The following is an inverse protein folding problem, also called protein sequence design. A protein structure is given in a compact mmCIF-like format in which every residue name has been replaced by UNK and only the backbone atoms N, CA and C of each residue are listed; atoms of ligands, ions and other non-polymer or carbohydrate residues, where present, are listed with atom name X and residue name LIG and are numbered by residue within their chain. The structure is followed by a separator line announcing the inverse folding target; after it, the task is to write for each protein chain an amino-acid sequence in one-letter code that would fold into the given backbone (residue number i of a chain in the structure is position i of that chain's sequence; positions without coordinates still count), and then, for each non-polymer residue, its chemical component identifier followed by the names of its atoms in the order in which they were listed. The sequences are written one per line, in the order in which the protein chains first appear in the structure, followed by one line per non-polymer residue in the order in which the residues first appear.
data_IF_378927666177
#
_entry.id   IF_378927666177
#
_cell.length_a   1.000
_cell.length_b   1.000
_cell.length_c   1.000
_cell.angle_alpha   90.00
_cell.angle_beta   90.00
_cell.angle_gamma   90.00
#
_symmetry.space_group_name_H-M   'P 1'
#
loop_
_entity.id
_entity.type
_entity.pdbx_description
1 polymer ?
#
# COMPACT_ATOMS: atom_id res chain seq x y z
N UNK A 1 -8.92 -0.27 2.23
CA UNK A 1 -10.06 0.51 1.54
C UNK A 1 -11.23 -0.56 1.98
N UNK A 2 -11.80 -1.93 1.20
CA UNK A 2 -12.68 -2.48 1.51
C UNK A 2 -12.89 -2.53 3.45
N UNK A 3 -12.01 -2.59 4.35
CA UNK A 3 -12.34 -2.89 5.60
C UNK A 3 -12.74 -1.09 6.67
N UNK A 4 -12.36 -0.31 5.65
CA UNK A 4 -12.59 1.07 5.64
C UNK A 4 -14.21 1.33 5.36
N UNK A 5 -14.36 0.67 4.16
CA UNK A 5 -15.70 1.01 3.65
C UNK A 5 -16.54 0.53 4.38
N UNK A 6 -16.51 -1.19 4.60
CA UNK A 6 -17.65 -1.62 5.76
C UNK A 6 -17.32 -1.10 7.45
N UNK A 7 -16.58 -0.45 7.96
CA UNK A 7 -16.76 0.58 8.87
C UNK A 7 -17.33 1.69 8.83
N UNK A 8 -16.75 2.35 7.97
CA UNK A 8 -18.14 3.75 7.40
C UNK A 8 -19.07 3.59 7.21
N UNK A 9 -19.72 2.34 6.82
CA UNK A 9 -20.75 1.81 6.28
C UNK A 9 -21.86 1.05 7.11
N UNK A 10 -20.85 0.96 8.35
CA UNK A 10 -21.41 0.36 9.28
C UNK A 10 -22.31 -1.19 9.00
N UNK A 11 -21.64 -2.04 8.19
CA UNK A 11 -22.23 -3.18 7.53
C UNK A 11 -22.43 -4.26 8.11
N UNK A 12 -23.95 -5.00 8.02
CA UNK A 12 -23.97 -5.73 9.19
C UNK A 12 -23.65 -7.31 8.36
N UNK A 13 -23.79 -8.60 9.05
CA UNK A 13 -23.73 -9.79 7.99
C UNK A 13 -25.13 -10.20 7.22
N UNK A 14 -25.87 -9.45 6.60
CA UNK A 14 -26.77 -9.16 5.87
C UNK A 14 -26.89 -9.43 4.67
N UNK A 15 -28.02 -10.13 4.25
CA UNK A 15 -27.94 -10.54 2.27
C UNK A 15 -27.52 -9.36 1.52
N UNK A 16 -28.35 -7.88 2.24
CA UNK A 16 -28.08 -6.71 1.53
C UNK A 16 -26.73 -6.01 1.62
N UNK A 17 -26.17 -5.92 2.34
CA UNK A 17 -24.73 -5.33 2.99
C UNK A 17 -23.51 -6.99 2.04
N UNK A 18 -24.43 -7.97 1.96
CA UNK A 18 -22.91 -8.61 1.11
C UNK A 18 -23.03 -7.78 -0.11
N UNK A 19 -24.47 -7.95 -1.04
CA UNK A 19 -24.60 -7.19 -2.11
C UNK A 19 -24.01 -5.56 -2.76
N UNK A 20 -24.24 -4.86 -1.53
CA UNK A 20 -23.83 -3.52 -1.60
C UNK A 20 -22.07 -3.77 -1.67
N UNK A 21 -21.34 -5.02 -0.97
CA UNK A 21 -20.01 -5.24 -1.39
C UNK A 21 -19.96 -5.25 -2.60
N UNK A 22 -20.22 -6.64 -2.71
CA UNK A 22 -20.15 -6.27 -4.13
C UNK A 22 -20.33 -5.64 -5.19
N UNK A 23 -21.23 -4.94 -4.96
CA UNK A 23 -21.47 -4.02 -5.89
C UNK A 23 -20.42 -2.75 -5.98
N UNK A 24 -19.98 -2.22 -4.55
CA UNK A 24 -18.68 -1.58 -4.58
C UNK A 24 -17.35 -1.92 -5.09
N UNK A 25 -17.36 -3.30 -5.12
CA UNK A 25 -16.14 -4.10 -5.27
C UNK A 25 -15.88 -3.79 -7.22
N UNK A 26 -17.49 -3.85 -7.38
CA UNK A 26 -17.64 -3.96 -8.92
C UNK A 26 -17.06 -2.81 -9.89
N UNK A 27 -17.56 -1.54 -9.05
CA UNK A 27 -17.44 0.12 -9.04
C UNK A 27 -16.21 0.12 -9.19
N UNK A 28 -15.45 -0.19 -7.59
CA UNK A 28 -13.99 -0.08 -7.68
C UNK A 28 -13.02 -0.69 -8.52
N UNK A 29 -13.03 -1.81 -9.26
CA UNK A 29 -12.97 -2.55 -10.54
C UNK A 29 -13.11 -1.49 -11.71
N UNK A 30 -14.34 -1.38 -11.77
CA UNK A 30 -14.57 -0.43 -13.15
C UNK A 30 -13.73 1.49 -12.85
N UNK A 31 -13.41 1.43 -11.85
CA UNK A 31 -12.31 2.75 -11.57
C UNK A 31 -11.24 2.73 -11.89
N UNK A 32 -10.73 1.32 -12.05
CA UNK A 32 -9.06 1.70 -11.68
C UNK A 32 -8.36 2.46 -12.71
N UNK A 33 -9.23 2.37 -14.01
CA UNK A 33 -8.37 2.87 -14.85
C UNK A 33 -8.56 4.49 -15.01
N UNK A 34 -9.78 5.03 -14.23
CA UNK A 34 -10.67 6.14 -14.76
C UNK A 34 -10.05 7.10 -12.86
N UNK A 35 -10.03 6.82 -12.01
CA UNK A 35 -9.79 7.14 -11.22
C UNK A 35 -8.20 7.90 -10.80
N UNK A 36 -8.68 9.38 -10.43
CA UNK A 36 -6.96 10.22 -10.35
C UNK A 36 -6.74 9.95 -9.04
N UNK A 37 -5.23 9.12 -9.68
CA UNK A 37 -3.98 8.93 -8.46
C UNK A 37 -3.33 9.99 -7.68
N UNK A 38 -3.35 11.28 -9.23
CA UNK A 38 -2.68 12.14 -8.63
C UNK A 38 -2.39 12.63 -7.27
N UNK A 39 -3.19 12.65 -6.52
CA UNK A 39 -2.78 13.10 -4.96
C UNK A 39 -1.76 12.08 -4.61
N UNK A 40 -2.30 10.80 -4.52
CA UNK A 40 -1.40 9.54 -4.57
C UNK A 40 0.10 9.43 -4.20
N UNK A 41 0.12 9.62 -6.25
CA UNK A 41 1.63 9.51 -6.92
C UNK A 41 2.21 11.23 -5.96
N UNK A 42 1.64 12.11 -5.68
CA UNK A 42 2.20 12.90 -5.23
C UNK A 42 2.74 12.75 -3.76
N UNK A 43 1.86 12.11 -3.24
CA UNK A 43 2.17 11.90 -1.70
C UNK A 43 3.98 10.97 -2.16
N UNK A 44 3.65 9.97 -2.86
CA UNK A 44 4.78 9.34 -2.93
C UNK A 44 5.93 10.12 -3.06
N UNK A 45 5.84 10.65 -4.10
CA UNK A 45 6.92 11.81 -4.72
C UNK A 45 7.62 12.26 -3.21
N UNK A 46 6.92 13.10 -2.45
CA UNK A 46 7.25 13.93 -1.77
C UNK A 46 7.88 13.10 -0.30
N UNK A 47 7.44 11.80 -0.45
CA UNK A 47 8.53 10.71 0.57
C UNK A 47 9.55 10.72 0.07
N UNK A 48 9.72 10.20 -1.90
CA UNK A 48 10.61 9.65 -2.32
C UNK A 48 11.48 10.95 -2.03
N UNK A 49 10.91 12.62 -2.47
CA UNK A 49 12.09 13.42 -1.97
C UNK A 49 12.74 13.60 -1.10
N UNK A 50 12.08 13.18 0.18
CA UNK A 50 12.66 13.29 1.54
C UNK A 50 13.61 12.32 2.14
N UNK A 51 13.52 11.25 1.30
CA UNK A 51 14.88 10.31 1.39
C UNK A 51 15.91 10.35 0.63
N UNK A 52 15.68 10.79 -1.01
CA UNK A 52 16.54 11.41 -1.89
C UNK A 52 17.08 12.67 -1.70
N UNK A 53 16.95 13.22 -0.83
CA UNK A 53 17.85 15.00 -0.45
C UNK A 53 18.57 15.12 -0.66
N UNK A 54 19.68 14.30 -0.92
CA UNK A 54 20.81 14.34 -1.79
C UNK A 54 21.19 14.17 -3.34
N UNK A 55 19.86 13.93 -3.96
CA UNK A 55 20.06 14.04 -5.44
C UNK A 55 18.84 14.90 -6.40
N UNK A 56 18.82 15.98 -5.88
CA UNK A 56 17.73 17.02 -6.25
C UNK A 56 17.73 16.72 -7.98
N UNK A 57 18.12 16.61 -8.42
CA UNK A 57 18.63 15.86 -9.98
C UNK A 57 17.49 15.43 -10.55
N UNK A 58 17.11 14.02 -9.87
CA UNK A 58 15.81 12.86 -9.81
C UNK A 58 14.46 13.47 -10.00
N UNK A 59 14.17 14.93 -9.06
CA UNK A 59 13.15 15.57 -9.39
C UNK A 59 12.46 16.17 -10.18
N UNK A 60 13.73 16.06 -11.21
CA UNK A 60 12.88 16.13 -12.39
C UNK A 60 13.04 15.69 -13.61
N UNK A 61 13.74 14.33 -12.90
CA UNK A 61 13.70 13.35 -14.39
C UNK A 61 12.21 12.59 -14.83
N UNK A 62 12.02 13.18 -15.87
CA UNK A 62 10.25 12.97 -16.65
C UNK A 62 10.40 11.28 -16.21
N UNK A 63 11.29 10.61 -16.50
CA UNK A 63 11.20 9.12 -16.53
C UNK A 63 10.82 8.17 -15.41
N UNK A 64 11.39 8.88 -13.90
CA UNK A 64 11.01 8.46 -13.07
C UNK A 64 9.73 9.16 -12.41
N UNK A 65 9.42 10.25 -12.47
CA UNK A 65 8.25 10.55 -12.57
C UNK A 65 7.09 9.63 -13.07
N UNK A 66 7.01 9.36 -14.53
CA UNK A 66 6.06 8.72 -15.05
C UNK A 66 6.30 7.13 -14.50
N UNK A 67 7.50 6.77 -14.14
CA UNK A 67 7.48 5.32 -13.30
C UNK A 67 6.87 5.55 -12.11
N UNK A 68 6.66 6.25 -11.32
CA UNK A 68 6.16 6.68 -9.56
C UNK A 68 5.03 6.46 -9.70
N UNK A 69 4.60 6.97 -11.01
CA UNK A 69 2.71 7.88 -11.44
C UNK A 69 2.51 5.86 -11.89
N UNK A 70 3.28 5.55 -12.83
CA UNK A 70 2.54 3.89 -12.87
C UNK A 70 2.99 2.83 -11.69
N UNK A 71 3.59 2.98 -10.89
CA UNK A 71 3.78 2.28 -9.64
C UNK A 71 2.36 2.52 -9.03
N UNK A 72 1.72 3.73 -8.91
CA UNK A 72 1.25 4.24 -8.05
C UNK A 72 -0.39 3.79 -8.49
N UNK A 73 -0.51 3.74 -10.02
CA UNK A 73 -1.51 3.08 -10.68
C UNK A 73 -1.54 1.69 -10.63
N UNK A 74 -0.44 1.03 -10.53
CA UNK A 74 -0.58 -0.60 -10.88
C UNK A 74 -0.90 -0.96 -9.21
N UNK A 75 -0.14 0.01 -8.00
CA UNK A 75 -0.73 -0.51 -7.06
C UNK A 75 -2.14 -0.40 -6.73
N UNK A 76 -3.13 0.48 -7.07
CA UNK A 76 -4.40 0.79 -7.23
C UNK A 76 -5.21 -0.35 -7.77
N UNK A 77 -4.24 -0.78 -9.17
CA UNK A 77 -5.16 -2.18 -9.78
C UNK A 77 -5.13 -3.14 -8.79
N UNK A 78 -4.06 -3.48 -8.18
CA UNK A 78 -3.34 -5.13 -7.22
C UNK A 78 -4.70 -5.19 -5.90
N UNK A 79 -4.56 -3.60 -5.03
CA UNK A 79 -5.49 -3.11 -4.25
C UNK A 79 -7.08 -3.63 -4.70
N UNK A 80 -7.62 -3.57 -5.98
CA UNK A 80 -8.95 -3.59 -5.97
C UNK A 80 -9.55 -4.52 -7.04
N UNK A 81 -8.49 -5.45 -7.44
CA UNK A 81 -8.69 -6.68 -8.01
C UNK A 81 -9.33 -7.85 -7.02
N UNK A 82 -10.10 -8.88 -7.82
CA UNK A 82 -10.60 -9.50 -7.12
C UNK A 82 -9.87 -11.26 -6.97
N UNK A 83 -9.43 -11.78 -6.06
CA UNK A 83 -8.75 -11.27 -4.83
C UNK A 83 -8.16 -10.41 -5.11
N UNK A 84 -7.99 -9.93 -3.88
CA UNK A 84 -7.26 -8.23 -3.63
C UNK A 84 -6.15 -8.26 -3.04
N UNK A 85 -4.80 -7.86 -3.57
CA UNK A 85 -3.78 -8.08 -2.74
C UNK A 85 -3.37 -7.12 -1.85
N UNK A 86 -2.64 -7.75 -1.06
CA UNK A 86 -2.23 -6.92 0.35
C UNK A 86 -0.99 -7.05 0.72
N UNK A 87 0.10 -6.08 0.97
CA UNK A 87 1.67 -6.15 1.16
C UNK A 87 1.41 -6.87 2.82
N UNK A 88 2.14 -7.93 2.87
CA UNK A 88 2.04 -8.68 4.00
C UNK A 88 3.68 -8.83 5.01
N UNK A 89 3.93 -8.47 6.41
CA UNK A 89 5.11 -7.96 6.90
C UNK A 89 5.66 -9.51 7.61
N UNK A 90 5.84 -10.41 7.24
CA UNK A 90 6.53 -10.98 7.75
C UNK A 90 7.81 -10.43 9.42
N UNK A 91 6.79 -10.85 10.32
CA UNK A 91 7.84 -10.12 11.30
C UNK A 91 8.85 -11.67 12.22
N UNK A 92 9.55 -11.20 12.51
CA UNK A 92 10.42 -12.18 13.34
C UNK A 92 10.57 -11.50 14.68
N UNK A 93 11.21 -12.45 15.54
CA UNK A 93 11.55 -12.12 17.16
C UNK A 93 12.89 -11.62 16.64
N UNK A 94 13.48 -10.50 17.38
CA UNK A 94 15.04 -9.61 17.55
C UNK A 94 15.95 -10.43 18.28
N UNK A 95 16.88 -11.24 17.82
CA UNK A 95 18.22 -12.39 18.26
C UNK A 95 19.39 -11.12 18.22
N UNK A 96 20.04 -10.87 19.00
CA UNK A 96 21.47 -9.74 19.30
C UNK A 96 22.26 -11.15 18.78
N UNK A 97 22.14 -12.36 19.03
CA UNK A 97 23.29 -13.10 18.13
C UNK A 97 23.52 -13.29 16.47
N UNK A 98 22.18 -12.26 15.77
CA UNK A 98 22.36 -12.75 14.39
C UNK A 98 21.66 -11.43 13.78
N UNK A 99 21.10 -10.37 14.57
CA UNK A 99 20.77 -9.53 14.04
C UNK A 99 21.41 -8.14 14.47
N UNK A 100 21.67 -7.25 13.74
CA UNK A 100 22.07 -5.77 14.09
C UNK A 100 21.01 -4.62 13.85
N UNK A 101 21.13 -3.83 14.75
CA UNK A 101 20.33 -2.54 14.31
C UNK A 101 20.55 -1.80 14.05
N UNK A 102 19.81 -1.02 12.93
CA UNK A 102 20.38 0.53 12.70
C UNK A 102 20.16 1.37 13.21
N UNK A 103 21.21 2.33 13.73
CA UNK A 103 21.24 2.82 14.85
C UNK A 103 20.03 4.18 14.89
N UNK A 104 19.07 4.40 14.38
CA UNK A 104 17.53 5.37 13.96
C UNK A 104 16.80 3.94 14.37
N UNK A 105 16.66 2.88 14.85
CA UNK A 105 15.75 1.80 15.00
C UNK A 105 15.54 1.77 16.49
N UNK A 106 14.06 1.20 16.19
CA UNK A 106 13.96 1.17 18.14
C UNK A 106 14.18 0.28 18.82
N UNK A 107 15.08 0.47 19.84
CA UNK A 107 16.32 -0.59 20.80
C UNK A 107 15.07 -1.18 21.33
N UNK A 108 14.02 -0.99 21.73
CA UNK A 108 12.77 -1.67 22.72
C UNK A 108 12.17 -2.42 22.05
N UNK A 109 12.08 -2.55 20.30
CA UNK A 109 11.28 -3.51 19.91
C UNK A 109 11.83 -4.96 19.88
N UNK A 110 11.23 -6.15 20.43
CA UNK A 110 11.66 -7.17 20.34
C UNK A 110 11.47 -7.97 19.00
N UNK A 111 10.50 -7.17 18.22
CA UNK A 111 9.97 -7.47 16.88
C UNK A 111 10.89 -6.52 15.72
N UNK A 112 10.93 -7.51 15.11
CA UNK A 112 11.79 -7.21 13.38
C UNK A 112 11.02 -7.36 11.67
N UNK A 113 10.84 -6.69 11.00
CA UNK A 113 10.43 -7.19 9.81
C UNK A 113 11.24 -7.79 9.21
N UNK A 114 11.29 -9.70 8.78
CA UNK A 114 12.36 -10.15 8.19
C UNK A 114 11.85 -9.79 6.48
N UNK A 115 10.95 -10.46 6.22
CA UNK A 115 10.01 -10.29 4.91
C UNK A 115 9.47 -9.33 4.54
N UNK A 116 8.92 -8.76 3.06
CA UNK A 116 7.88 -8.14 2.70
C UNK A 116 7.83 -9.01 1.41
N UNK A 117 6.28 -9.78 1.36
CA UNK A 117 5.43 -10.32 0.79
C UNK A 117 3.92 -9.91 -0.22
N UNK A 118 3.65 -10.14 -1.13
CA UNK A 118 2.63 -10.02 -1.37
C UNK A 118 1.67 -11.12 -1.55
N UNK A 119 0.42 -10.73 -0.92
CA UNK A 119 0.05 -11.90 -0.82
C UNK A 119 -1.49 -11.56 -1.12
N UNK A 120 -2.40 -12.32 -1.62
CA UNK A 120 -3.52 -12.68 -2.51
C UNK A 120 -4.73 -12.81 -1.42
N UNK A 121 -5.51 -12.00 -1.51
CA UNK A 121 -6.61 -12.25 -0.27
C UNK A 121 -7.27 -13.73 -0.71
N UNK A 122 -7.59 -13.93 0.69
CA UNK A 122 -8.07 -15.40 0.31
C UNK A 122 -9.68 -15.72 -0.13
#
# INVERSE_FOLDING_TARGET
IRNKVKQILQLSNDKSSITLEETIEKYLRSTIQKYDIGKVAFEVENQLWATLYDYPALRSCNELLKYITSACRTAWGLANQTPPYYIEFQTAKFDKQIHERFHTSDNESDTIIENIDLSRGK
#
